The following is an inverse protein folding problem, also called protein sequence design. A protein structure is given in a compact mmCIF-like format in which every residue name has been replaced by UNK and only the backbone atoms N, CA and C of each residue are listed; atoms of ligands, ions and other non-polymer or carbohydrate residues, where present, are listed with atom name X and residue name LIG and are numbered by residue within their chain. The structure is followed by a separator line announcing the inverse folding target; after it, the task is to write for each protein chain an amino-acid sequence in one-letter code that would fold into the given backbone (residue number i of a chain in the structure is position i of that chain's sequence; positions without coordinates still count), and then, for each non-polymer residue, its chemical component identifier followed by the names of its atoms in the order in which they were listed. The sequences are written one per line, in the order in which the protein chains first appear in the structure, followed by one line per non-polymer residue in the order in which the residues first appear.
data_IF_761315534092
#
_entry.id   IF_761315534092
#
_cell.length_a   1.000
_cell.length_b   1.000
_cell.length_c   1.000
_cell.angle_alpha   90.00
_cell.angle_beta   90.00
_cell.angle_gamma   90.00
#
_symmetry.space_group_name_H-M   'P 1'
#
loop_
_entity.id
_entity.type
_entity.pdbx_description
1 polymer ?
#
# COMPACT_ATOMS: atom_id res chain seq x y z
N UNK A 1 -27.24 54.68 -25.59
CA UNK A 1 -25.55 54.48 -25.90
C UNK A 1 -25.27 53.21 -24.08
N UNK A 2 -24.34 53.01 -24.91
CA UNK A 2 -23.40 52.37 -23.55
C UNK A 2 -23.99 51.24 -22.55
N UNK A 3 -23.46 49.83 -22.65
CA UNK A 3 -22.47 48.82 -23.14
C UNK A 3 -22.70 47.53 -23.33
N UNK A 4 -22.24 46.46 -23.59
CA UNK A 4 -20.91 45.75 -23.42
C UNK A 4 -21.59 44.68 -22.97
N UNK A 5 -21.84 43.74 -22.91
CA UNK A 5 -21.03 42.26 -23.16
C UNK A 5 -20.14 42.17 -21.85
N UNK A 6 -20.65 41.20 -20.67
CA UNK A 6 -19.84 40.23 -20.23
C UNK A 6 -20.26 38.57 -20.06
N UNK A 7 -20.45 38.03 -21.25
CA UNK A 7 -20.40 36.74 -21.42
C UNK A 7 -19.70 36.20 -20.00
N UNK A 8 -20.04 36.43 -18.79
CA UNK A 8 -19.70 35.23 -17.42
C UNK A 8 -19.36 33.83 -17.91
N UNK A 9 -18.41 33.21 -18.52
CA UNK A 9 -17.61 32.07 -18.63
C UNK A 9 -18.40 31.21 -17.51
N UNK A 10 -19.59 30.30 -17.82
CA UNK A 10 -19.54 29.08 -16.27
C UNK A 10 -17.89 28.64 -16.61
N UNK A 11 -17.43 29.37 -15.23
CA UNK A 11 -15.98 28.87 -14.70
C UNK A 11 -16.85 27.13 -14.08
N UNK A 12 -16.62 25.70 -15.34
CA UNK A 12 -16.72 24.56 -14.66
C UNK A 12 -15.72 24.59 -13.57
N UNK A 13 -17.05 24.49 -12.72
CA UNK A 13 -15.90 24.31 -11.18
C UNK A 13 -15.71 23.01 -11.34
N UNK A 14 -14.38 22.65 -11.24
CA UNK A 14 -13.76 21.67 -11.76
C UNK A 14 -13.98 20.71 -10.20
N UNK A 15 -15.06 20.13 -10.06
CA UNK A 15 -15.71 19.45 -9.10
C UNK A 15 -14.85 18.84 -8.07
N UNK A 16 -15.26 19.62 -6.85
CA UNK A 16 -14.33 19.34 -5.91
C UNK A 16 -14.79 18.05 -5.26
N UNK A 17 -14.28 17.00 -5.38
CA UNK A 17 -14.22 15.65 -5.12
C UNK A 17 -15.02 15.78 -3.22
N UNK A 18 -15.89 15.66 -3.47
CA UNK A 18 -16.39 16.03 -1.72
C UNK A 18 -15.58 15.14 -1.36
N UNK A 19 -14.59 15.53 -0.21
CA UNK A 19 -13.53 14.83 0.79
C UNK A 19 -14.41 13.55 1.01
N UNK A 20 -14.10 12.44 0.58
CA UNK A 20 -14.76 11.28 0.80
C UNK A 20 -14.67 10.49 1.95
N UNK A 21 -12.97 10.86 2.43
CA UNK A 21 -11.93 10.67 4.08
C UNK A 21 -13.09 10.78 4.50
N UNK A 22 -13.62 10.30 5.89
CA UNK A 22 -13.76 10.37 7.45
C UNK A 22 -13.27 11.46 7.80
N UNK A 23 -13.64 12.74 8.36
CA UNK A 23 -12.77 13.80 9.51
C UNK A 23 -11.49 13.10 10.64
N UNK A 24 -11.38 12.09 10.43
CA UNK A 24 -10.26 11.34 11.62
C UNK A 24 -8.96 11.12 10.33
N UNK A 25 -9.01 11.37 9.01
CA UNK A 25 -8.71 11.10 8.31
C UNK A 25 -7.60 12.45 7.70
N UNK A 26 -7.83 13.63 8.35
CA UNK A 26 -7.83 14.95 8.33
C UNK A 26 -6.20 15.10 9.07
N UNK A 27 -5.65 15.22 8.11
CA UNK A 27 -3.80 15.66 8.57
C UNK A 27 -2.72 14.07 8.44
N UNK A 28 -3.62 12.60 8.04
CA UNK A 28 -3.16 11.90 7.66
C UNK A 28 -2.51 11.99 6.20
N UNK A 29 -1.24 12.18 5.76
CA UNK A 29 -0.66 12.13 5.21
C UNK A 29 0.10 11.02 4.23
N UNK A 30 0.62 10.45 3.33
CA UNK A 30 1.50 9.59 2.83
C UNK A 30 2.32 9.12 4.10
N UNK A 31 2.81 7.77 3.91
CA UNK A 31 3.72 7.34 4.89
C UNK A 31 5.26 7.34 4.25
N UNK A 32 6.34 7.83 5.41
CA UNK A 32 7.48 8.07 4.57
C UNK A 32 8.52 7.11 3.87
N UNK A 33 8.12 6.08 4.52
CA UNK A 33 7.82 4.45 4.11
C UNK A 33 7.40 4.13 2.47
N UNK A 34 6.43 4.69 2.12
CA UNK A 34 5.86 4.58 0.91
C UNK A 34 6.65 5.52 -0.42
N UNK A 35 7.41 6.43 0.33
CA UNK A 35 8.31 7.23 -0.83
C UNK A 35 9.90 6.59 -0.94
N UNK A 36 10.38 6.24 0.38
CA UNK A 36 11.73 5.99 0.72
C UNK A 36 11.70 4.21 0.00
N UNK A 37 10.34 3.64 0.02
CA UNK A 37 10.52 2.20 -1.15
C UNK A 37 10.81 2.54 -2.58
N UNK A 38 10.14 3.77 -3.01
CA UNK A 38 10.02 4.10 -4.29
C UNK A 38 11.37 4.22 -4.34
N UNK A 39 12.38 4.65 -4.01
CA UNK A 39 13.84 5.36 -4.23
C UNK A 39 14.87 4.57 -4.74
N UNK A 40 15.02 3.27 -3.47
CA UNK A 40 15.92 2.10 -4.60
C UNK A 40 15.29 1.38 -5.80
N UNK A 41 14.44 1.29 -5.85
CA UNK A 41 13.37 1.00 -7.29
C UNK A 41 13.70 1.27 -8.63
N UNK A 42 13.77 3.01 -8.28
CA UNK A 42 13.97 3.46 -9.56
C UNK A 42 15.34 4.05 -9.49
N UNK A 43 16.58 4.29 -9.00
CA UNK A 43 17.66 4.54 -9.00
C UNK A 43 18.49 3.93 -8.46
N UNK A 44 18.11 2.06 -8.43
CA UNK A 44 19.16 1.33 -8.10
C UNK A 44 20.24 1.01 -7.34
N UNK A 45 19.79 2.28 -6.38
CA UNK A 45 20.62 2.64 -4.73
C UNK A 45 20.77 1.31 -3.89
N UNK A 46 21.50 1.38 -3.18
CA UNK A 46 21.96 0.14 -2.50
C UNK A 46 20.64 0.80 -0.85
N UNK A 47 19.79 -0.42 -0.58
CA UNK A 47 18.83 -0.31 0.12
C UNK A 47 19.17 -0.58 1.35
N UNK A 48 19.56 0.85 2.16
CA UNK A 48 20.20 0.90 3.87
C UNK A 48 19.16 0.59 4.53
N UNK A 49 18.01 1.19 4.11
CA UNK A 49 16.86 2.08 4.51
C UNK A 49 15.79 0.77 4.96
N UNK A 50 15.35 -0.09 4.50
CA UNK A 50 14.28 -1.15 4.66
C UNK A 50 14.09 -2.07 5.88
N UNK A 51 15.25 -2.15 6.49
CA UNK A 51 15.97 -2.81 7.83
C UNK A 51 14.99 -4.73 7.53
N UNK A 52 15.46 -4.66 6.30
CA UNK A 52 14.91 -6.38 5.61
C UNK A 52 16.59 -6.71 5.05
N UNK A 53 16.85 -7.65 5.31
CA UNK A 53 17.98 -8.39 5.04
C UNK A 53 18.10 -9.00 3.74
N UNK A 54 19.38 -8.36 3.18
CA UNK A 54 19.53 -8.92 1.81
C UNK A 54 19.82 -10.17 1.65
N UNK A 55 20.08 -10.74 1.95
CA UNK A 55 20.40 -12.84 1.61
C UNK A 55 19.27 -13.00 2.04
N UNK A 56 18.83 -14.33 1.05
CA UNK A 56 17.97 -15.12 1.65
C UNK A 56 17.61 -15.68 2.82
N UNK A 57 16.42 -16.21 3.19
CA UNK A 57 16.39 -16.65 4.59
C UNK A 57 17.04 -18.12 4.37
N UNK A 58 17.44 -18.71 5.99
CA UNK A 58 17.86 -20.26 5.83
C UNK A 58 16.57 -21.17 4.98
N UNK A 59 17.79 -22.07 4.41
CA UNK A 59 17.24 -23.03 3.77
C UNK A 59 15.66 -24.06 4.05
N UNK A 60 15.88 -24.27 5.62
CA UNK A 60 15.03 -24.68 6.13
C UNK A 60 13.34 -24.50 6.40
N UNK A 61 13.46 -22.87 6.80
CA UNK A 61 12.42 -21.77 6.81
C UNK A 61 11.62 -22.14 5.23
N UNK A 62 12.34 -21.90 4.33
CA UNK A 62 11.58 -21.72 2.72
C UNK A 62 11.27 -23.18 2.40
N UNK A 63 11.81 -24.26 3.10
CA UNK A 63 11.55 -26.20 2.53
C UNK A 63 10.18 -25.96 3.79
N UNK A 64 10.07 -25.81 4.77
CA UNK A 64 9.06 -25.81 5.71
C UNK A 64 8.27 -24.94 4.67
N UNK A 65 8.11 -23.77 4.54
CA UNK A 65 7.47 -23.04 3.96
C UNK A 65 6.35 -24.01 2.77
N UNK A 66 7.07 -24.38 1.70
CA UNK A 66 6.67 -25.52 0.78
C UNK A 66 6.06 -26.66 1.32
N UNK A 67 6.55 -27.04 1.95
CA UNK A 67 5.86 -28.60 2.87
C UNK A 67 4.71 -27.68 3.47
N UNK A 68 4.44 -26.47 4.01
CA UNK A 68 2.82 -26.37 4.45
C UNK A 68 2.08 -25.77 3.24
N UNK A 69 2.45 -25.71 2.01
CA UNK A 69 1.70 -25.19 0.44
C UNK A 69 1.11 -26.77 0.35
N UNK A 70 2.45 -27.47 0.11
CA UNK A 70 2.04 -29.24 -0.53
C UNK A 70 0.76 -30.12 0.40
N UNK A 71 1.13 -29.45 1.60
CA UNK A 71 0.34 -30.62 2.57
C UNK A 71 -1.30 -31.11 2.64
N UNK A 72 -1.32 -31.91 2.80
CA UNK A 72 -3.51 -32.14 2.11
C UNK A 72 -4.28 -31.56 3.38
N UNK A 73 -3.64 -30.70 4.08
CA UNK A 73 -4.68 -30.78 5.78
C UNK A 73 -4.76 -29.29 4.98
N UNK A 74 -6.28 -28.98 4.67
CA UNK A 74 -7.14 -28.33 4.20
C UNK A 74 -7.35 -27.32 5.39
N UNK A 75 -6.82 -27.25 6.50
CA UNK A 75 -6.80 -26.09 7.62
C UNK A 75 -5.72 -25.15 7.60
N UNK A 76 -4.76 -25.88 7.13
CA UNK A 76 -3.39 -24.63 6.91
C UNK A 76 -3.48 -23.79 6.56
N UNK A 77 -4.28 -23.43 5.56
CA UNK A 77 -4.52 -22.13 4.62
C UNK A 77 -5.85 -21.15 5.23
N UNK A 78 -6.70 -21.79 6.11
CA UNK A 78 -7.69 -21.15 6.78
C UNK A 78 -7.50 -20.44 7.85
N UNK A 79 -8.34 -19.39 8.62
CA UNK A 79 -8.31 -18.31 9.48
C UNK A 79 -7.59 -19.45 10.70
N UNK A 80 -6.94 -18.89 10.99
CA UNK A 80 -6.29 -19.61 12.52
C UNK A 80 -6.24 -18.38 13.93
N UNK A 81 -6.91 -19.19 15.30
CA UNK A 81 -7.33 -19.06 16.05
C UNK A 81 -5.91 -19.29 17.45
N UNK A 82 -4.87 -19.57 16.75
CA UNK A 82 -4.45 -20.84 17.30
C UNK A 82 -5.09 -22.47 16.98
N UNK A 83 -4.04 -23.18 16.86
CA UNK A 83 -4.34 -24.47 16.32
C UNK A 83 -4.81 -25.40 17.52
N UNK A 84 -5.72 -26.06 17.97
CA UNK A 84 -5.96 -27.37 18.81
C UNK A 84 -5.51 -28.53 18.48
N UNK A 85 -4.32 -29.19 19.09
CA UNK A 85 -3.30 -30.54 18.87
C UNK A 85 -4.99 -31.42 18.89
N UNK A 86 -5.24 -32.27 18.00
CA UNK A 86 -5.59 -33.52 18.78
C UNK A 86 -4.72 -34.61 17.69
#
# INVERSE_FOLDING_TARGET
MTSSDDSSKMKTSSEKSNNLLAKRYIGLEKSIWTELNALPIVHKAIDLGQGFIDYAPPHYFIDLYKETLDDPNIFLHQYTREMVSL
#
